data_IF_922118610078
#
_entry.id   IF_922118610078
#
_cell.length_a   1.000
_cell.length_b   1.000
_cell.length_c   1.000
_cell.angle_alpha   90.00
_cell.angle_beta   90.00
_cell.angle_gamma   90.00
#
_symmetry.space_group_name_H-M   'P 1'
#
loop_
_entity.id
_entity.type
_entity.pdbx_description
1 polymer ?
#
# COMPACT_ATOMS: atom_id res chain seq x y z
N UNK A 1 2.60 21.79 0.69
CA UNK A 1 3.79 21.40 -0.30
C UNK A 1 4.02 22.99 -1.28
N UNK A 2 2.90 22.97 -2.00
CA UNK A 2 2.59 24.63 -2.65
C UNK A 2 3.21 25.67 -2.14
N UNK A 3 2.69 25.70 -0.68
CA UNK A 3 2.90 26.67 -0.21
C UNK A 3 4.90 26.61 0.29
N UNK A 4 5.14 25.61 0.29
CA UNK A 4 6.85 25.71 0.48
C UNK A 4 7.48 25.58 -1.05
N UNK A 5 6.75 25.87 -1.80
CA UNK A 5 7.67 26.05 -3.34
C UNK A 5 7.78 24.63 -3.81
N UNK A 6 7.13 23.59 -3.48
CA UNK A 6 7.47 21.97 -4.01
C UNK A 6 6.78 21.54 -4.55
N UNK A 7 6.35 21.86 -5.92
CA UNK A 7 5.45 21.56 -7.02
C UNK A 7 5.42 20.14 -7.63
N UNK A 8 6.60 19.63 -7.61
CA UNK A 8 6.50 17.96 -7.76
C UNK A 8 6.44 16.75 -7.04
N UNK A 9 6.48 17.11 -5.67
CA UNK A 9 6.33 17.06 -4.87
C UNK A 9 4.72 16.59 -4.64
N UNK A 10 4.10 17.52 -4.53
CA UNK A 10 2.73 17.88 -4.67
C UNK A 10 2.05 17.07 -5.87
N UNK A 11 2.83 17.08 -7.31
CA UNK A 11 2.36 16.69 -8.11
C UNK A 11 2.63 15.06 -8.33
N UNK A 12 3.47 14.42 -7.83
CA UNK A 12 3.41 13.26 -7.50
C UNK A 12 2.27 12.57 -6.45
N UNK A 13 2.04 13.03 -5.31
CA UNK A 13 1.15 13.05 -4.32
C UNK A 13 -0.58 12.99 -5.12
N UNK A 14 -0.74 13.89 -6.30
CA UNK A 14 -1.82 13.87 -6.91
C UNK A 14 -1.90 12.62 -7.72
N UNK A 15 -0.52 12.17 -8.08
CA UNK A 15 -0.68 11.13 -9.19
C UNK A 15 -0.73 9.77 -8.70
N UNK A 16 -0.05 9.42 -7.77
CA UNK A 16 0.07 8.45 -6.90
C UNK A 16 -1.39 7.90 -6.59
N UNK A 17 -2.36 9.56 -6.01
CA UNK A 17 -3.74 9.32 -5.40
C UNK A 17 -4.85 8.81 -6.48
N UNK A 18 -4.11 9.47 -7.59
CA UNK A 18 -4.94 9.60 -8.75
C UNK A 18 -5.31 7.73 -9.15
N UNK A 19 -3.88 7.55 -9.67
CA UNK A 19 -3.61 5.82 -10.16
C UNK A 19 -3.77 5.20 -9.05
N UNK A 20 -3.13 4.71 -7.45
CA UNK A 20 -3.20 4.29 -6.93
C UNK A 20 -4.45 3.80 -6.10
N UNK A 21 -4.64 4.63 -5.34
CA UNK A 21 -6.29 4.51 -4.98
C UNK A 21 -7.66 5.10 -5.58
N UNK A 22 -7.50 6.40 -6.45
CA UNK A 22 -8.73 6.06 -7.05
C UNK A 22 -9.24 5.45 -8.41
N UNK A 23 -8.13 5.41 -9.34
CA UNK A 23 -8.28 4.37 -10.46
C UNK A 23 -8.17 3.05 -10.26
N UNK A 24 -6.95 2.52 -10.26
CA UNK A 24 -6.84 1.39 -9.71
C UNK A 24 -7.30 0.73 -8.54
N UNK A 25 -7.60 1.13 -7.44
CA UNK A 25 -8.65 0.63 -6.27
C UNK A 25 -10.20 1.07 -6.43
N UNK A 26 -10.25 2.34 -5.87
CA UNK A 26 -11.70 2.39 -5.86
C UNK A 26 -13.03 2.39 -7.09
N UNK A 27 -12.16 2.97 -7.95
CA UNK A 27 -13.04 3.04 -8.96
C UNK A 27 -13.11 1.26 -9.45
N UNK A 28 -12.00 0.71 -9.59
CA UNK A 28 -12.01 -0.73 -10.14
C UNK A 28 -12.72 -1.49 -8.98
N UNK A 29 -12.58 -1.53 -7.83
CA UNK A 29 -13.77 -1.93 -6.70
C UNK A 29 -15.02 -2.03 -7.40
N UNK A 30 -15.48 -0.85 -7.49
CA UNK A 30 -16.76 -0.26 -7.38
C UNK A 30 -17.13 -0.29 -8.73
N UNK A 31 -16.63 -1.09 -9.75
CA UNK A 31 -17.05 -1.43 -11.04
C UNK A 31 -18.70 -1.92 -11.20
N UNK A 32 -18.72 -2.98 -9.98
CA UNK A 32 -20.04 -3.36 -10.60
C UNK A 32 -21.57 -2.77 -10.10
N UNK A 33 -20.96 -1.61 -8.98
CA UNK A 33 -21.72 -0.64 -8.48
C UNK A 33 -21.86 0.64 -9.71
N UNK A 34 -21.06 0.38 -10.59
CA UNK A 34 -20.96 1.94 -11.01
C UNK A 34 -21.74 1.58 -12.75
N UNK A 35 -22.17 0.27 -12.94
CA UNK A 35 -22.48 -0.33 -14.47
C UNK A 35 -23.85 -1.32 -14.22
N UNK A 36 -23.77 -1.44 -13.33
CA UNK A 36 -24.99 -2.27 -13.11
C UNK A 36 -26.27 -1.84 -12.39
N UNK A 37 -27.48 -1.78 -12.94
CA UNK A 37 -28.81 -2.10 -12.53
C UNK A 37 -29.46 -0.58 -12.49
N UNK A 38 -30.35 -0.28 -11.46
CA UNK A 38 -31.17 0.85 -11.46
C UNK A 38 -30.38 1.87 -10.47
N UNK A 39 -30.77 3.17 -10.13
CA UNK A 39 -30.24 3.75 -9.29
C UNK A 39 -30.79 3.50 -7.76
N UNK A 40 -29.63 3.23 -7.23
CA UNK A 40 -29.72 2.83 -5.59
C UNK A 40 -29.01 4.20 -5.21
N UNK A 41 -29.23 4.27 -3.82
CA UNK A 41 -28.33 4.78 -2.89
C UNK A 41 -27.47 4.30 -2.62
N UNK A 42 -26.93 3.44 -2.60
CA UNK A 42 -26.01 2.71 -3.07
C UNK A 42 -24.98 3.24 -3.71
N UNK A 43 -25.49 3.22 -5.14
CA UNK A 43 -24.89 3.87 -6.22
C UNK A 43 -24.63 5.03 -6.84
N UNK A 44 -25.60 6.05 -5.79
CA UNK A 44 -25.96 7.34 -5.72
C UNK A 44 -24.47 7.63 -4.84
N UNK A 45 -24.21 7.20 -3.53
CA UNK A 45 -23.50 7.08 -3.24
C UNK A 45 -22.15 6.97 -3.32
N UNK A 46 -21.98 6.03 -4.36
CA UNK A 46 -20.34 5.12 -4.89
C UNK A 46 -20.22 6.97 -5.80
N UNK A 47 -21.28 7.12 -6.94
CA UNK A 47 -20.53 8.29 -7.78
C UNK A 47 -21.00 9.90 -6.97
N UNK A 48 -21.10 10.04 -5.69
CA UNK A 48 -21.33 11.05 -5.18
C UNK A 48 -19.65 11.51 -5.00
N UNK A 49 -18.91 9.77 -3.96
CA UNK A 49 -17.70 10.07 -3.48
C UNK A 49 -16.55 10.10 -4.74
N UNK A 50 -16.95 9.58 -6.05
CA UNK A 50 -15.98 9.30 -7.39
C UNK A 50 -16.05 11.51 -7.44
N UNK A 51 -17.12 11.63 -7.82
CA UNK A 51 -17.53 13.05 -7.86
C UNK A 51 -16.67 14.18 -7.23
N UNK A 52 -16.69 13.78 -5.25
CA UNK A 52 -16.25 14.71 -4.75
C UNK A 52 -14.53 14.54 -4.85
N UNK A 53 -14.11 13.12 -4.80
CA UNK A 53 -12.82 12.98 -5.41
C UNK A 53 -12.10 13.88 -6.72
N UNK A 54 -12.85 13.77 -7.97
CA UNK A 54 -12.49 14.43 -9.22
C UNK A 54 -12.89 15.99 -9.33
N UNK A 55 -13.50 16.83 -8.17
CA UNK A 55 -13.61 18.02 -7.99
C UNK A 55 -12.48 18.58 -7.46
N UNK A 56 -11.87 17.45 -6.15
CA UNK A 56 -10.91 18.30 -5.51
C UNK A 56 -9.84 17.63 -5.99
N UNK A 57 -9.35 16.88 -6.56
CA UNK A 57 -7.87 16.59 -7.83
C UNK A 57 -8.41 17.52 -8.93
N UNK A 58 -9.47 18.17 -9.36
CA UNK A 58 -9.37 19.28 -10.53
C UNK A 58 -9.16 20.69 -9.85
N UNK A 59 -9.36 20.88 -8.54
CA UNK A 59 -9.20 21.77 -7.50
C UNK A 59 -7.15 22.00 -7.39
N UNK A 60 -6.57 20.90 -6.75
CA UNK A 60 -5.49 20.47 -6.65
C UNK A 60 -4.76 20.48 -8.06
N UNK A 61 -5.19 19.98 -9.04
CA UNK A 61 -4.16 20.26 -10.33
C UNK A 61 -4.00 21.69 -11.06
N UNK A 62 -5.10 22.40 -10.15
CA UNK A 62 -5.11 23.95 -10.98
C UNK A 62 -3.74 24.58 -11.10
N UNK A 63 -2.92 24.41 -10.06
CA UNK A 63 -1.55 25.19 -10.37
C UNK A 63 -0.56 24.10 -11.35
N UNK A 64 -0.66 23.06 -11.54
CA UNK A 64 0.08 21.98 -12.51
C UNK A 64 -0.04 22.27 -13.90
N UNK A 65 -1.41 22.34 -13.83
CA UNK A 65 -2.44 21.54 -14.82
C UNK A 65 -3.47 22.95 -15.24
N UNK A 66 -3.12 23.93 -15.63
CA UNK A 66 -4.12 24.74 -15.85
C UNK A 66 -5.76 24.87 -16.40
N UNK A 67 -4.88 24.58 -17.65
CA UNK A 67 -6.54 23.88 -18.43
C UNK A 67 -6.88 23.00 -18.88
N UNK A 68 -6.25 21.66 -18.33
CA UNK A 68 -6.69 20.54 -18.08
C UNK A 68 -7.58 20.32 -17.00
N UNK A 69 -7.19 21.48 -15.65
CA UNK A 69 -8.08 21.26 -14.58
C UNK A 69 -9.07 22.14 -14.49
N UNK A 70 -9.26 22.90 -15.28
CA UNK A 70 -10.56 24.05 -15.17
C UNK A 70 -11.42 23.02 -16.47
N UNK A 71 -11.05 22.63 -17.29
CA UNK A 71 -11.66 21.78 -18.37
C UNK A 71 -12.62 20.71 -17.31
N UNK A 72 -12.14 20.00 -16.62
CA UNK A 72 -12.59 19.28 -16.09
C UNK A 72 -13.26 20.11 -14.82
N UNK A 73 -13.27 20.36 -13.88
CA UNK A 73 -13.72 21.26 -13.56
C UNK A 73 -15.40 21.96 -13.71
N UNK A 74 -14.83 22.39 -14.97
CA UNK A 74 -16.37 22.77 -15.83
C UNK A 74 -17.21 21.49 -16.35
N UNK A 75 -16.32 20.79 -16.89
CA UNK A 75 -17.30 19.76 -17.11
C UNK A 75 -18.47 18.84 -16.38
N UNK A 76 -16.98 19.17 -14.65
CA UNK A 76 -17.93 18.48 -13.53
C UNK A 76 -19.31 19.26 -12.98
N UNK A 77 -19.14 20.48 -13.12
CA UNK A 77 -19.88 21.45 -12.70
C UNK A 77 -21.56 21.67 -13.74
N UNK A 78 -21.10 21.65 -14.60
CA UNK A 78 -21.97 21.48 -15.64
C UNK A 78 -23.20 20.52 -15.66
N UNK A 79 -22.20 19.12 -15.43
CA UNK A 79 -23.60 18.18 -15.03
C UNK A 79 -24.54 18.23 -13.86
N UNK A 80 -23.58 19.01 -12.37
CA UNK A 80 -24.73 18.91 -11.58
C UNK A 80 -25.29 20.30 -11.57
N UNK A 81 -25.45 21.08 -12.59
CA UNK A 81 -26.20 22.41 -12.34
C UNK A 81 -25.38 23.57 -11.27
N UNK A 82 -24.19 22.92 -11.19
CA UNK A 82 -23.37 24.44 -10.31
C UNK A 82 -23.00 25.62 -11.02
N UNK A 83 -22.70 26.04 -10.28
CA UNK A 83 -21.65 27.56 -10.71
C UNK A 83 -20.62 27.04 -11.52
N UNK A 84 -20.55 27.57 -12.94
CA UNK A 84 -19.27 26.87 -14.28
C UNK A 84 -18.12 27.93 -14.07
N UNK A 85 -18.19 28.54 -13.17
CA UNK A 85 -16.84 29.32 -13.05
C UNK A 85 -15.83 28.29 -13.23
N UNK A 86 -14.52 29.01 -13.64
CA UNK A 86 -13.14 28.64 -13.77
C UNK A 86 -13.01 28.07 -12.14
N UNK A 87 -11.96 26.69 -12.64
CA UNK A 87 -11.59 26.48 -11.10
C UNK A 87 -10.61 27.30 -10.50
N UNK A 88 -10.13 28.33 -11.03
CA UNK A 88 -9.23 29.36 -10.68
C UNK A 88 -9.40 30.51 -10.16
N UNK A 89 -10.73 30.57 -10.01
CA UNK A 89 -12.21 31.42 -9.33
C UNK A 89 -12.53 31.05 -8.25
N UNK A 90 -12.13 29.73 -7.71
CA UNK A 90 -12.92 28.99 -6.73
C UNK A 90 -11.43 28.67 -5.35
N UNK A 91 -11.86 28.16 -4.17
CA UNK A 91 -10.72 28.25 -2.83
C UNK A 91 -10.30 26.90 -3.16
N UNK A 92 -9.36 27.07 -2.96
CA UNK A 92 -8.27 25.38 -2.85
C UNK A 92 -8.80 24.60 -1.86
N UNK A 93 -9.13 23.86 -2.08
CA UNK A 93 -8.98 22.67 -1.20
C UNK A 93 -8.53 22.50 0.35
N UNK A 94 -9.46 22.78 1.08
CA UNK A 94 -9.08 22.26 3.07
C UNK A 94 -9.38 20.86 3.51
N UNK A 95 -8.64 20.59 4.08
CA UNK A 95 -8.43 18.98 4.35
C UNK A 95 -9.37 18.96 5.63
N UNK A 96 -10.25 18.35 5.98
CA UNK A 96 -11.19 18.14 7.06
C UNK A 96 -10.93 16.95 8.17
N UNK A 97 -10.79 16.87 8.83
CA UNK A 97 -9.97 15.52 9.82
C UNK A 97 -11.45 14.84 10.47
N UNK A 98 -13.13 15.41 9.98
CA UNK A 98 -14.37 14.56 10.26
C UNK A 98 -14.12 13.29 9.26
N UNK A 99 -13.83 13.48 8.58
CA UNK A 99 -14.39 12.44 7.21
C UNK A 99 -12.31 11.33 7.26
N UNK A 100 -11.62 11.51 8.30
CA UNK A 100 -10.09 10.23 7.96
C UNK A 100 -11.07 9.63 9.39
N UNK A 101 -11.00 8.40 8.90
CA UNK A 101 -10.81 7.08 9.86
C UNK A 101 -9.46 6.52 9.38
N UNK A 102 -8.35 6.35 10.19
CA UNK A 102 -7.10 6.24 10.07
C UNK A 102 -7.08 4.81 10.71
N UNK A 103 -8.64 3.92 11.22
CA UNK A 103 -7.87 2.40 11.32
C UNK A 103 -9.27 2.13 9.57
N UNK A 104 -9.73 2.74 9.26
CA UNK A 104 -9.96 2.24 7.94
C UNK A 104 -9.26 2.03 7.09
N UNK A 105 -8.71 3.15 7.15
CA UNK A 105 -7.28 3.93 5.83
C UNK A 105 -6.10 2.61 5.99
N UNK A 106 -5.43 2.06 7.19
CA UNK A 106 -4.80 1.03 7.42
C UNK A 106 -5.12 -0.05 7.18
N UNK A 107 -6.43 -0.65 7.51
CA UNK A 107 -7.20 -1.86 6.63
C UNK A 107 -7.17 -1.75 4.78
N UNK A 108 -7.14 -0.90 4.64
CA UNK A 108 -7.05 -0.65 3.27
C UNK A 108 -6.20 -0.71 2.84
N UNK A 109 -4.75 -0.08 2.91
CA UNK A 109 -3.38 -0.08 3.13
C UNK A 109 -2.71 -1.50 2.85
N UNK A 110 -3.34 -2.24 4.36
CA UNK A 110 -3.46 -4.26 4.31
C UNK A 110 -3.83 -4.45 3.22
N UNK A 111 -5.25 -4.51 2.70
CA UNK A 111 -5.85 -4.43 1.42
C UNK A 111 -5.02 -4.71 -0.14
N UNK A 112 -4.41 -3.48 -0.20
CA UNK A 112 -4.12 -3.41 -1.09
C UNK A 112 -2.67 -3.93 -1.15
N UNK A 113 -1.79 -3.86 -0.29
CA UNK A 113 -0.35 -4.46 -0.37
C UNK A 113 -0.58 -5.91 -0.33
N UNK A 114 -1.35 -6.70 0.46
CA UNK A 114 -1.15 -7.87 0.11
C UNK A 114 -1.99 -8.70 -1.40
N UNK A 115 -3.33 -7.47 -1.82
CA UNK A 115 -3.75 -8.01 -2.89
C UNK A 115 -2.42 -8.01 -3.91
N UNK A 116 -1.46 -6.80 -4.09
CA UNK A 116 -0.80 -6.98 -5.18
C UNK A 116 0.47 -7.65 -4.83
N UNK A 117 0.57 -8.40 -3.44
CA UNK A 117 1.62 -9.20 -3.27
C UNK A 117 1.62 -10.56 -3.69
N UNK A 118 0.12 -10.87 -3.69
CA UNK A 118 -0.75 -12.38 -4.15
C UNK A 118 -0.39 -11.87 -5.48
N UNK A 119 -0.94 -10.91 -6.36
CA UNK A 119 -0.70 -10.80 -7.74
C UNK A 119 0.81 -10.99 -8.33
N UNK A 120 1.64 -10.23 -7.53
CA UNK A 120 3.23 -10.66 -7.79
C UNK A 120 3.51 -12.07 -7.83
N UNK A 121 3.04 -12.91 -6.47
CA UNK A 121 3.56 -14.10 -6.70
C UNK A 121 2.61 -14.55 -7.90
N UNK A 122 1.51 -14.53 -8.40
CA UNK A 122 0.61 -15.19 -9.40
C UNK A 122 1.49 -15.07 -10.47
N UNK A 123 1.91 -13.81 -10.78
CA UNK A 123 2.66 -13.35 -12.13
C UNK A 123 3.54 -14.64 -12.11
N UNK A 124 4.75 -14.33 -10.57
CA UNK A 124 5.98 -15.02 -10.72
C UNK A 124 5.85 -16.75 -11.10
N UNK A 125 4.98 -17.36 -10.81
CA UNK A 125 4.59 -18.60 -10.92
C UNK A 125 3.51 -18.84 -12.66
N UNK A 126 3.61 -17.68 -13.12
CA UNK A 126 2.80 -17.66 -14.26
C UNK A 126 0.89 -18.32 -14.38
N UNK A 127 0.20 -18.27 -13.23
CA UNK A 127 -0.84 -18.26 -13.02
C UNK A 127 -1.20 -17.15 -13.61
N UNK A 128 -2.46 -17.01 -14.15
CA UNK A 128 -3.39 -16.06 -14.52
C UNK A 128 -4.48 -15.82 -13.48
N UNK A 129 -4.88 -14.71 -13.05
CA UNK A 129 -5.74 -14.00 -12.06
C UNK A 129 -7.71 -14.68 -12.13
N UNK A 130 -7.45 -15.29 -13.07
CA UNK A 130 -8.61 -15.65 -14.21
C UNK A 130 -8.99 -17.14 -13.29
N UNK A 131 -8.10 -18.03 -13.55
CA UNK A 131 -7.97 -18.97 -12.52
C UNK A 131 -7.80 -19.16 -11.05
N UNK A 132 -9.37 -19.50 -10.74
CA UNK A 132 -9.51 -19.80 -9.73
C UNK A 132 -8.45 -20.65 -8.35
N UNK A 133 -7.81 -20.27 -7.05
CA UNK A 133 -7.51 -21.03 -6.20
C UNK A 133 -8.06 -21.53 -4.74
N UNK A 134 -8.21 -22.64 -4.67
CA UNK A 134 -8.25 -22.49 -3.34
C UNK A 134 -8.19 -22.16 -1.98
N UNK A 135 -6.68 -22.12 -1.87
CA UNK A 135 -6.82 -21.18 -0.17
C UNK A 135 -5.23 -20.18 -0.21
N UNK A 136 -5.46 -19.27 0.11
CA UNK A 136 -4.97 -17.94 0.06
C UNK A 136 -3.54 -18.81 2.00
N UNK A 137 -2.94 -18.36 2.18
CA UNK A 137 -2.01 -19.09 3.73
C UNK A 137 -1.37 -17.63 3.72
N UNK A 138 -1.72 -16.96 4.84
CA UNK A 138 -1.14 -16.02 5.11
C UNK A 138 -0.47 -16.09 6.47
N UNK A 139 0.67 -15.84 6.74
CA UNK A 139 1.61 -15.52 8.69
C UNK A 139 1.04 -14.66 8.95
N UNK A 140 0.63 -14.73 10.19
CA UNK A 140 0.50 -13.35 10.79
C UNK A 140 1.63 -13.43 11.87
N UNK A 141 1.93 -12.23 12.64
CA UNK A 141 2.49 -12.08 13.70
C UNK A 141 2.14 -12.23 14.99
N UNK A 142 0.86 -11.52 14.89
CA UNK A 142 -0.35 -10.71 15.78
C UNK A 142 -1.55 -11.00 15.66
N UNK A 143 -2.32 -10.84 16.53
CA UNK A 143 -3.65 -11.08 16.60
C UNK A 143 -4.43 -9.92 15.67
N UNK A 144 -3.57 -8.64 16.50
CA UNK A 144 -4.41 -7.36 15.98
C UNK A 144 -3.86 -6.95 14.64
N UNK A 145 -2.95 -7.89 13.55
CA UNK A 145 -3.09 -8.10 12.30
C UNK A 145 -3.88 -8.99 11.99
N UNK A 146 -3.70 -10.07 12.53
CA UNK A 146 -4.82 -11.12 11.99
C UNK A 146 -6.67 -10.45 11.90
N UNK A 147 -6.56 -9.65 13.08
CA UNK A 147 -7.96 -8.89 13.05
C UNK A 147 -8.35 -8.02 12.52
N UNK A 148 -7.37 -6.83 11.58
CA UNK A 148 -6.79 -6.22 10.51
C UNK A 148 -7.35 -6.92 9.20
N UNK A 149 -6.61 -8.11 8.82
CA UNK A 149 -6.70 -8.98 7.62
C UNK A 149 -8.07 -9.01 7.41
N UNK A 150 -8.93 -10.08 8.27
CA UNK A 150 -9.72 -10.89 8.97
C UNK A 150 -10.86 -9.56 8.00
N UNK A 151 -10.89 -8.44 8.72
CA UNK A 151 -11.94 -7.35 8.15
C UNK A 151 -12.02 -6.81 6.58
N UNK A 152 -10.69 -7.17 6.15
CA UNK A 152 -11.12 -6.92 4.70
C UNK A 152 -10.52 -7.77 3.92
N UNK A 153 -10.99 -9.57 4.59
CA UNK A 153 -10.52 -10.34 3.71
C UNK A 153 -11.63 -11.06 2.46
N UNK A 154 -12.63 -10.65 2.69
CA UNK A 154 -13.23 -10.72 1.41
C UNK A 154 -13.43 -10.03 0.24
N UNK A 155 -12.68 -8.62 0.73
CA UNK A 155 -12.13 -8.01 -0.71
C UNK A 155 -11.02 -8.25 -1.29
N UNK A 156 -10.02 -8.74 -0.39
CA UNK A 156 -8.62 -9.37 -0.93
C UNK A 156 -9.10 -11.13 -2.01
N UNK A 157 -9.75 -11.76 -1.12
CA UNK A 157 -10.19 -12.79 -1.64
C UNK A 157 -10.76 -12.57 -2.82
N UNK A 158 -11.68 -11.75 -3.45
CA UNK A 158 -12.40 -11.05 -4.58
C UNK A 158 -11.35 -10.89 -5.74
N UNK A 159 -10.37 -10.14 -5.10
CA UNK A 159 -9.41 -9.74 -6.23
C UNK A 159 -8.47 -10.08 -6.40
N UNK A 160 -7.85 -11.12 -5.46
CA UNK A 160 -6.68 -12.28 -6.17
C UNK A 160 -7.57 -13.41 -6.68
N UNK A 161 -8.61 -13.75 -6.83
CA UNK A 161 -9.72 -15.16 -7.49
C UNK A 161 -8.96 -16.19 -6.62
N UNK A 162 -9.05 -15.94 -5.16
CA UNK A 162 -8.81 -17.24 -4.62
C UNK A 162 -10.36 -17.38 -3.33
N UNK A 163 -10.28 -18.46 -2.76
CA UNK A 163 -11.55 -19.08 -2.58
C UNK A 163 -11.89 -19.09 -1.01
N UNK A 164 -10.75 -19.14 -0.41
CA UNK A 164 -10.25 -19.51 1.02
C UNK A 164 -9.33 -18.86 1.62
N UNK A 165 -9.10 -18.01 2.29
CA UNK A 165 -8.01 -17.71 3.48
C UNK A 165 -7.54 -18.27 4.84
N UNK A 166 -6.50 -18.48 5.05
CA UNK A 166 -6.07 -19.19 6.19
C UNK A 166 -4.88 -18.80 6.86
N UNK A 167 -5.10 -18.35 7.95
CA UNK A 167 -3.96 -17.84 8.55
C UNK A 167 -2.91 -19.08 9.30
N UNK A 168 -1.38 -18.42 9.19
CA UNK A 168 -0.69 -19.51 9.58
C UNK A 168 0.22 -18.72 10.95
N UNK A 169 0.37 -19.16 11.95
CA UNK A 169 1.39 -19.44 12.94
C UNK A 169 2.54 -19.64 12.53
N UNK A 170 3.81 -18.39 12.62
CA UNK A 170 5.08 -18.70 12.45
C UNK A 170 5.83 -19.96 13.07
N UNK A 171 5.61 -20.54 14.11
CA UNK A 171 6.21 -21.70 14.27
C UNK A 171 5.39 -22.82 13.40
N UNK A 172 5.01 -22.56 12.14
CA UNK A 172 4.21 -23.90 11.60
C UNK A 172 5.65 -24.45 10.42
N UNK A 173 6.89 -24.04 10.17
CA UNK A 173 7.67 -24.12 9.46
C UNK A 173 7.77 -23.62 8.54
N UNK A 174 6.64 -23.43 8.06
CA UNK A 174 6.23 -22.90 6.24
C UNK A 174 7.39 -21.58 5.79
N UNK A 175 7.60 -21.24 6.68
CA UNK A 175 8.51 -19.50 6.23
C UNK A 175 9.70 -20.08 6.68
N UNK A 176 10.83 -20.19 5.55
CA UNK A 176 12.20 -19.64 5.51
C UNK A 176 12.53 -18.08 5.67
N UNK A 177 12.47 -17.80 7.48
CA UNK A 177 13.14 -16.15 7.26
C UNK A 177 14.57 -16.07 6.97
N UNK A 178 15.04 -15.01 5.79
CA UNK A 178 16.07 -15.04 5.63
C UNK A 178 16.96 -13.00 6.17
N UNK A 179 18.06 -12.92 6.88
CA UNK A 179 18.38 -11.69 7.03
C UNK A 179 19.10 -11.39 5.78
N UNK A 180 19.39 -10.54 5.66
CA UNK A 180 20.09 -9.58 4.49
C UNK A 180 20.87 -8.81 4.69
N UNK A 181 22.07 -8.56 5.12
CA UNK A 181 23.09 -7.42 5.28
C UNK A 181 23.17 -5.99 4.97
N UNK A 182 22.46 -4.67 5.62
CA UNK A 182 22.55 -3.43 4.86
C UNK A 182 24.15 -2.79 4.74
N UNK A 183 24.00 -3.06 3.49
CA UNK A 183 25.90 -2.79 3.16
C UNK A 183 26.24 -1.16 3.14
N UNK A 184 24.80 -0.38 3.28
CA UNK A 184 25.23 0.92 3.71
C UNK A 184 25.13 1.05 5.22
N UNK A 185 24.78 0.57 6.09
CA UNK A 185 24.83 1.03 7.33
C UNK A 185 26.04 0.32 7.99
N UNK A 186 26.56 -0.91 7.70
CA UNK A 186 27.42 -2.11 7.68
C UNK A 186 29.04 -2.01 7.44
N UNK A 187 28.78 -1.35 6.33
CA UNK A 187 30.14 -1.00 5.12
C UNK A 187 30.87 -0.52 6.27
N UNK A 188 30.49 1.08 6.30
CA UNK A 188 31.83 1.64 7.11
C UNK A 188 32.41 1.39 8.44
N UNK A 189 31.17 0.82 8.75
CA UNK A 189 31.68 -0.09 10.86
C UNK A 189 32.46 -1.33 10.34
N UNK A 190 32.21 -2.05 9.44
CA UNK A 190 32.76 -3.69 9.17
C UNK A 190 33.38 -3.46 8.03
N UNK A 191 34.14 -2.84 7.25
CA UNK A 191 34.44 -2.63 5.64
C UNK A 191 35.67 -4.12 5.68
N UNK A 192 36.05 -4.19 6.59
CA UNK A 192 37.36 -5.15 6.39
C UNK A 192 37.24 -6.73 6.67
N UNK A 193 35.82 -7.02 7.39
CA UNK A 193 34.97 -8.32 7.19
C UNK A 193 33.89 -8.38 6.72
N UNK A 194 33.38 -6.99 6.08
CA UNK A 194 32.18 -7.15 5.71
C UNK A 194 31.73 -8.46 4.74
N UNK A 195 32.59 -8.95 3.84
CA UNK A 195 32.37 -10.07 2.95
C UNK A 195 32.14 -11.40 3.92
N UNK A 196 32.92 -11.87 4.95
CA UNK A 196 32.89 -12.62 6.00
C UNK A 196 31.28 -12.79 6.41
N UNK A 197 30.98 -11.47 7.26
CA UNK A 197 29.71 -10.74 7.60
C UNK A 197 28.90 -11.31 7.06
N UNK A 198 28.78 -10.80 5.94
CA UNK A 198 28.00 -11.07 4.64
C UNK A 198 27.23 -12.50 4.45
N UNK A 199 28.50 -13.32 4.71
CA UNK A 199 28.24 -14.83 4.44
C UNK A 199 27.80 -15.37 5.63
N UNK A 200 28.24 -15.09 6.92
CA UNK A 200 27.92 -15.44 7.73
C UNK A 200 26.18 -15.43 8.02
N UNK A 201 26.25 -13.69 7.91
CA UNK A 201 24.35 -13.13 8.18
C UNK A 201 23.57 -14.53 7.12
N UNK A 202 24.02 -14.64 5.89
CA UNK A 202 23.57 -15.37 4.69
C UNK A 202 23.28 -16.92 5.35
N UNK A 203 24.05 -17.76 5.88
CA UNK A 203 24.12 -18.95 7.00
C UNK A 203 23.21 -18.81 7.71
N UNK A 204 22.78 -17.61 8.63
CA UNK A 204 22.09 -18.14 9.42
C UNK A 204 20.88 -19.14 10.23
N UNK A 205 20.28 -20.15 11.00
CA UNK A 205 19.82 -20.52 11.50
C UNK A 205 18.42 -19.76 11.65
N UNK A 206 17.37 -20.82 11.17
CA UNK A 206 16.06 -20.71 11.95
C UNK A 206 16.03 -20.48 13.08
N UNK A 207 16.56 -21.22 14.00
CA UNK A 207 17.02 -20.50 15.74
C UNK A 207 17.29 -19.32 15.78
N UNK A 208 18.05 -19.08 14.84
CA UNK A 208 19.70 -17.80 15.22
C UNK A 208 18.23 -16.32 14.73
N UNK A 209 17.85 -16.33 13.68
CA UNK A 209 17.20 -15.55 13.14
C UNK A 209 16.11 -15.43 13.77
N UNK A 210 15.30 -16.43 14.75
CA UNK A 210 14.37 -16.09 15.90
C UNK A 210 14.84 -15.54 16.95
N UNK A 211 15.92 -15.82 17.52
CA UNK A 211 16.49 -15.27 18.36
C UNK A 211 16.86 -13.75 18.16
N UNK A 212 17.53 -13.02 17.18
CA UNK A 212 17.93 -12.42 16.72
C UNK A 212 16.64 -11.56 16.45
N UNK A 213 15.34 -11.53 16.44
CA UNK A 213 13.87 -10.87 16.60
C UNK A 213 13.45 -10.96 17.40
N UNK A 214 14.39 -11.59 18.48
CA UNK A 214 13.69 -11.36 19.79
C UNK A 214 14.63 -10.23 20.76
N UNK A 215 15.96 -10.23 20.28
CA UNK A 215 17.08 -9.77 21.13
C UNK A 215 16.91 -8.40 20.50
N UNK A 216 16.40 -8.05 18.96
CA UNK A 216 16.60 -6.80 18.09
C UNK A 216 17.92 -6.83 17.79
N UNK A 217 18.90 -7.55 18.56
CA UNK A 217 20.98 -7.71 18.35
C UNK A 217 21.18 -8.94 17.95
N UNK A 218 22.16 -9.29 17.45
CA UNK A 218 22.87 -10.89 17.30
C UNK A 218 24.19 -10.01 17.00
N UNK A 219 24.82 -10.83 17.97
CA UNK A 219 26.41 -10.82 17.70
C UNK A 219 27.41 -12.15 16.97
N UNK A 220 28.39 -11.50 16.02
CA UNK A 220 29.06 -12.75 15.85
C UNK A 220 30.45 -12.38 16.15
N UNK A 221 31.09 -13.43 16.10
CA UNK A 221 32.55 -13.51 16.20
C UNK A 221 33.40 -14.07 15.50
N UNK A 222 33.68 -13.40 14.30
CA UNK A 222 34.80 -12.94 12.71
C UNK A 222 36.13 -12.51 12.71
N UNK A 223 36.71 -13.74 12.52
CA UNK A 223 38.70 -13.39 12.81
C UNK A 223 38.67 -12.57 14.17
N UNK A 224 38.22 -13.09 15.59
CA UNK A 224 38.61 -12.58 16.90
C UNK A 224 38.18 -11.31 16.59
N UNK A 225 37.46 -10.70 16.26
CA UNK A 225 36.44 -9.44 16.20
C UNK A 225 35.60 -9.94 16.43
N UNK A 226 34.60 -8.72 17.26
CA UNK A 226 33.21 -8.92 17.41
C UNK A 226 32.39 -8.42 16.92
N UNK A 227 31.66 -8.55 15.91
CA UNK A 227 30.50 -7.82 14.89
C UNK A 227 29.18 -7.89 15.92
N UNK A 228 28.03 -7.23 16.10
CA UNK A 228 26.95 -6.83 16.35
C UNK A 228 26.44 -6.00 15.39
N UNK A 229 25.48 -6.85 14.84
CA UNK A 229 24.06 -5.79 14.14
C UNK A 229 22.78 -6.00 15.17
N UNK A 230 22.07 -5.06 14.67
CA UNK A 230 20.89 -4.53 14.90
C UNK A 230 20.11 -5.25 13.97
N UNK A 231 18.79 -5.51 14.28
CA UNK A 231 17.24 -5.67 13.39
C UNK A 231 16.94 -4.02 13.02
N UNK A 232 17.08 -4.04 11.20
CA UNK A 232 16.48 -3.09 11.11
C UNK A 232 15.19 -2.95 10.45
N UNK A 233 13.88 -3.12 10.72
CA UNK A 233 12.47 -3.30 10.16
C UNK A 233 12.37 -2.04 8.88
N UNK A 234 12.65 -2.47 7.71
CA UNK A 234 12.13 -1.56 6.39
C UNK A 234 10.93 -1.60 6.17
N UNK A 235 10.46 -0.86 6.38
CA UNK A 235 8.64 -0.61 6.33
C UNK A 235 8.70 -0.17 4.87
#
# INVERSE_FOLDING_TARGET
>A
QFAAYEPTRAGRAISDFVNDNLSNWYVRLNRKRFWGGTMTEDKLSAYQTLYTCLETVAKLMAPIAPFYADRLYTDLTAATGRDTRSVHLVDFPVSSNDYIDLALEERMQIAQTMTSMVLALRRKVNIKVRQPLTTLMIPVLNKEQQDHIEAVKDLILSEVNVKEMNFVDNAAGILVKRVKPDFKKLGPRYGKIMKQLAATIASMSQPDIIEFEKNGTFTFEIDGQQATICLLYTS
#
